data_IF_073542812251
#
_entry.id   IF_073542812251
#
_cell.length_a   1.000
_cell.length_b   1.000
_cell.length_c   1.000
_cell.angle_alpha   90.00
_cell.angle_beta   90.00
_cell.angle_gamma   90.00
#
_symmetry.space_group_name_H-M   'P 1'
#
loop_
_entity.id
_entity.type
_entity.pdbx_description
1 polymer ?
#
# COMPACT_ATOMS: atom_id res chain seq x y z
N UNK A 1 6.83 -64.61 1.23
CA UNK A 1 7.07 -65.42 0.19
C UNK A 1 7.57 -66.89 0.90
N UNK A 2 7.17 -68.01 0.11
CA UNK A 2 8.00 -68.86 -0.10
C UNK A 2 9.15 -69.26 -0.66
N UNK A 3 9.78 -70.14 0.23
CA UNK A 3 11.06 -70.72 -0.16
C UNK A 3 11.24 -72.39 -0.15
N UNK A 4 11.58 -72.75 -1.09
CA UNK A 4 11.32 -73.94 -1.30
C UNK A 4 13.31 -74.77 -2.07
N UNK A 5 13.82 -75.82 -1.24
CA UNK A 5 15.06 -76.19 -1.18
C UNK A 5 14.89 -77.75 -1.70
N UNK A 6 15.86 -78.16 -2.80
CA UNK A 6 15.33 -79.68 -2.73
C UNK A 6 17.40 -80.31 -2.82
N UNK A 7 17.40 -81.35 -2.32
CA UNK A 7 19.04 -81.22 -2.43
C UNK A 7 18.86 -82.90 -3.01
N UNK A 8 18.55 -83.41 -4.25
CA UNK A 8 18.68 -84.68 -4.91
C UNK A 8 19.87 -85.89 -5.05
N UNK A 9 21.18 -85.13 -4.68
CA UNK A 9 22.34 -86.25 -4.42
C UNK A 9 22.89 -86.05 -2.78
N UNK A 10 22.39 -87.81 -2.86
CA UNK A 10 23.42 -88.16 -1.46
C UNK A 10 25.10 -87.69 -1.51
N UNK A 11 24.79 -86.93 -0.48
CA UNK A 11 26.77 -86.50 0.64
C UNK A 11 26.80 -85.66 0.08
N UNK A 12 26.03 -84.23 -0.45
CA UNK A 12 26.46 -83.06 -0.63
C UNK A 12 25.53 -81.89 0.71
N UNK A 13 26.24 -81.31 0.89
CA UNK A 13 25.94 -80.31 1.71
C UNK A 13 25.97 -78.46 1.01
N UNK A 14 24.87 -78.03 1.08
CA UNK A 14 25.37 -76.54 0.76
C UNK A 14 24.20 -75.42 1.50
N UNK A 15 25.01 -74.41 2.25
CA UNK A 15 24.64 -73.18 3.19
C UNK A 15 24.39 -72.05 2.37
N UNK A 16 22.93 -71.73 2.71
CA UNK A 16 22.71 -70.65 1.73
C UNK A 16 22.20 -69.67 2.89
N UNK A 17 22.72 -68.27 2.94
CA UNK A 17 22.18 -67.61 3.92
C UNK A 17 20.97 -66.37 3.47
N UNK A 18 19.85 -66.32 3.41
CA UNK A 18 19.08 -65.47 3.10
C UNK A 18 19.01 -64.28 4.24
N UNK A 19 18.87 -62.56 3.84
CA UNK A 19 18.86 -61.85 4.31
C UNK A 19 17.13 -61.19 4.10
N UNK A 20 16.09 -61.41 5.26
CA UNK A 20 15.35 -60.87 5.02
C UNK A 20 15.64 -59.49 5.53
N UNK A 21 14.72 -58.29 5.12
CA UNK A 21 14.92 -56.97 5.46
C UNK A 21 13.51 -56.55 5.87
N UNK A 22 13.03 -56.35 7.17
CA UNK A 22 11.51 -55.65 6.87
C UNK A 22 12.01 -54.12 7.33
N UNK A 23 11.11 -53.37 6.44
CA UNK A 23 11.68 -51.92 6.88
C UNK A 23 10.22 -51.79 7.53
N UNK A 24 9.96 -49.90 8.10
CA UNK A 24 9.16 -49.95 8.83
C UNK A 24 8.17 -49.31 8.19
N UNK A 25 7.15 -48.95 8.01
CA UNK A 25 5.52 -48.58 7.17
C UNK A 25 4.96 -48.04 8.46
N UNK A 26 4.61 -46.79 8.86
CA UNK A 26 4.38 -46.53 9.74
C UNK A 26 2.77 -46.20 9.44
N UNK A 27 2.38 -45.61 8.41
CA UNK A 27 0.88 -45.87 8.10
C UNK A 27 -0.17 -46.97 7.64
N UNK A 28 1.02 -47.87 7.63
CA UNK A 28 0.52 -49.18 7.15
C UNK A 28 -0.20 -49.43 5.45
N UNK A 29 -0.07 -48.55 5.02
CA UNK A 29 -0.43 -48.53 3.74
C UNK A 29 0.32 -49.82 2.61
N UNK A 30 1.23 -50.06 2.82
CA UNK A 30 2.58 -51.02 2.54
C UNK A 30 3.31 -50.71 1.27
N UNK A 31 3.77 -49.74 1.45
CA UNK A 31 4.93 -48.83 0.83
C UNK A 31 5.83 -48.56 2.52
N UNK A 32 6.72 -48.81 2.08
CA UNK A 32 7.98 -48.52 3.26
C UNK A 32 8.14 -46.91 3.25
N UNK A 33 8.36 -46.68 4.40
CA UNK A 33 8.79 -45.40 5.08
C UNK A 33 9.72 -44.78 4.16
N UNK A 34 10.69 -45.38 3.81
CA UNK A 34 11.97 -44.82 3.38
C UNK A 34 12.29 -44.40 1.68
N UNK A 35 10.66 -44.83 0.96
CA UNK A 35 10.12 -44.93 -0.23
C UNK A 35 8.31 -44.12 -0.59
N UNK A 36 8.14 -44.21 0.92
CA UNK A 36 6.62 -43.35 1.23
C UNK A 36 6.92 -41.69 0.79
N UNK A 37 6.29 -40.94 0.02
CA UNK A 37 5.99 -39.63 0.55
C UNK A 37 5.41 -38.66 1.35
N UNK A 38 4.57 -40.12 1.93
CA UNK A 38 3.62 -39.27 2.97
C UNK A 38 3.24 -40.32 4.43
N UNK A 39 4.61 -40.39 5.12
CA UNK A 39 4.54 -41.81 5.73
C UNK A 39 3.89 -41.68 6.75
N UNK A 40 3.02 -40.89 7.07
CA UNK A 40 1.59 -41.11 8.43
C UNK A 40 0.32 -40.99 7.49
N UNK A 41 0.50 -40.67 6.61
CA UNK A 41 -1.14 -40.65 5.68
C UNK A 41 -2.10 -39.20 6.23
N UNK A 42 -1.25 -38.46 6.05
CA UNK A 42 -2.26 -37.20 7.09
C UNK A 42 -2.67 -35.85 5.91
N UNK A 43 -2.06 -36.54 4.26
CA UNK A 43 -2.70 -35.56 3.17
C UNK A 43 -1.53 -34.52 3.17
N UNK A 44 -0.34 -34.54 3.81
CA UNK A 44 1.12 -33.41 3.61
C UNK A 44 1.84 -34.54 3.11
N UNK A 45 2.69 -34.02 2.39
CA UNK A 45 3.99 -34.62 1.61
C UNK A 45 5.40 -34.32 2.97
N UNK A 46 5.93 -35.67 2.96
CA UNK A 46 7.18 -35.46 4.47
C UNK A 46 8.23 -34.26 4.03
N UNK A 47 8.35 -33.83 2.66
CA UNK A 47 9.04 -32.97 2.38
C UNK A 47 8.46 -31.17 2.70
N UNK A 48 7.35 -31.55 2.19
CA UNK A 48 6.34 -30.00 3.04
C UNK A 48 6.22 -30.04 4.45
N UNK A 49 6.30 -31.02 5.44
CA UNK A 49 6.10 -31.12 6.44
C UNK A 49 7.37 -30.39 7.56
N UNK A 50 8.49 -31.10 6.48
CA UNK A 50 9.71 -30.93 6.76
C UNK A 50 10.17 -28.97 6.48
N UNK A 51 9.05 -28.45 5.53
CA UNK A 51 9.42 -27.10 5.50
C UNK A 51 9.23 -26.45 6.46
N UNK A 52 7.73 -26.82 6.83
CA UNK A 52 6.77 -25.72 7.89
C UNK A 52 7.03 -26.56 9.00
N UNK A 53 8.60 -26.78 9.70
CA UNK A 53 8.56 -27.71 10.70
C UNK A 53 7.56 -28.78 11.51
N UNK A 54 6.55 -29.46 10.86
CA UNK A 54 6.14 -30.17 11.27
C UNK A 54 6.61 -31.63 11.20
N UNK A 55 6.09 -32.89 12.02
CA UNK A 55 7.01 -34.25 12.39
C UNK A 55 6.00 -35.09 11.29
N UNK A 56 6.61 -35.45 10.11
CA UNK A 56 6.45 -36.42 8.97
C UNK A 56 5.87 -37.90 9.57
N UNK A 57 5.77 -38.20 10.72
CA UNK A 57 5.46 -39.03 11.49
C UNK A 57 4.01 -39.43 12.50
N UNK A 58 3.85 -38.30 12.48
CA UNK A 58 2.35 -37.83 13.17
C UNK A 58 1.81 -37.14 12.45
N UNK A 59 0.54 -38.22 11.85
CA UNK A 59 -0.48 -37.80 11.48
C UNK A 59 -1.57 -36.48 12.33
N UNK A 60 -1.46 -35.87 13.41
CA UNK A 60 -1.84 -34.77 13.80
C UNK A 60 -0.66 -33.47 13.99
N UNK A 61 0.56 -33.74 13.57
CA UNK A 61 1.46 -32.55 13.19
C UNK A 61 1.23 -32.00 11.47
N UNK A 62 0.22 -31.09 11.36
CA UNK A 62 -0.26 -30.70 10.03
C UNK A 62 0.29 -29.35 10.31
N UNK A 63 0.69 -29.07 8.91
CA UNK A 63 0.61 -27.32 8.71
C UNK A 63 -0.56 -26.72 8.67
N UNK A 64 -0.30 -25.15 9.02
CA UNK A 64 -1.84 -24.49 8.73
C UNK A 64 -1.41 -24.13 7.31
N UNK A 65 -2.72 -24.10 6.31
CA UNK A 65 -2.62 -23.99 5.54
C UNK A 65 -4.08 -23.38 4.71
N UNK A 66 -4.22 -21.86 4.78
CA UNK A 66 -5.53 -21.13 5.03
C UNK A 66 -6.19 -20.91 4.05
N UNK A 67 -5.97 -21.24 3.24
CA UNK A 67 -6.37 -21.12 1.47
C UNK A 67 -6.76 -22.79 0.89
N UNK A 68 -5.95 -23.50 1.32
CA UNK A 68 -5.74 -25.05 1.07
C UNK A 68 -5.34 -25.29 -0.19
N UNK A 69 -4.25 -24.62 -0.59
CA UNK A 69 -3.55 -24.97 -1.86
C UNK A 69 -2.54 -25.59 -1.97
N UNK A 70 -2.50 -26.00 -1.07
CA UNK A 70 -1.32 -26.90 -0.11
C UNK A 70 -0.25 -26.69 0.02
N UNK A 71 0.16 -25.67 -0.12
CA UNK A 71 1.43 -25.00 0.68
C UNK A 71 1.04 -24.59 1.73
N UNK A 72 1.84 -24.61 2.86
CA UNK A 72 2.10 -23.41 4.47
C UNK A 72 1.77 -22.47 4.75
N UNK A 73 1.03 -21.93 5.08
CA UNK A 73 1.63 -20.70 5.40
C UNK A 73 2.60 -19.92 5.75
N UNK A 74 3.58 -20.72 6.20
CA UNK A 74 5.02 -20.53 6.74
C UNK A 74 5.92 -19.93 5.23
N UNK A 75 5.31 -20.57 4.12
CA UNK A 75 6.25 -20.35 2.86
C UNK A 75 5.44 -19.94 1.84
N UNK A 76 3.99 -19.97 1.82
CA UNK A 76 3.59 -19.17 1.32
C UNK A 76 3.54 -17.63 0.76
N UNK A 77 2.91 -16.97 0.07
CA UNK A 77 2.84 -15.60 -0.24
C UNK A 77 2.07 -14.94 -0.19
N UNK A 78 1.12 -15.79 -0.18
CA UNK A 78 -0.47 -15.29 -0.32
C UNK A 78 -1.49 -16.03 0.47
N UNK A 79 -1.29 -15.93 1.99
CA UNK A 79 -2.09 -17.52 2.77
C UNK A 79 -3.39 -17.42 2.89
N UNK A 80 -4.28 -16.27 1.78
CA UNK A 80 -5.58 -16.79 1.52
C UNK A 80 -6.22 -16.72 0.47
N UNK A 81 -5.30 -16.72 -0.72
CA UNK A 81 -5.38 -16.67 -1.65
C UNK A 81 -6.15 -15.79 -2.70
N UNK A 82 -6.15 -14.30 -2.05
CA UNK A 82 -7.23 -13.27 -2.84
C UNK A 82 -6.48 -12.47 -3.62
N UNK A 83 -5.52 -12.79 -3.79
CA UNK A 83 -4.68 -11.80 -4.84
C UNK A 83 -3.81 -10.73 -4.19
N UNK A 84 -3.46 -10.49 -3.47
CA UNK A 84 -2.72 -10.08 -3.09
C UNK A 84 -1.76 -10.51 -1.79
N UNK A 85 0.17 -10.20 -2.14
CA UNK A 85 0.59 -10.99 -0.85
C UNK A 85 1.01 -10.41 0.35
N UNK A 86 1.03 -11.29 1.20
CA UNK A 86 1.42 -11.31 2.53
C UNK A 86 2.05 -9.78 2.91
N UNK A 87 2.88 -9.51 2.22
CA UNK A 87 4.08 -8.56 2.36
C UNK A 87 2.95 -7.15 1.92
N UNK A 88 2.23 -7.02 0.76
CA UNK A 88 1.45 -5.95 0.17
C UNK A 88 0.04 -5.52 1.61
N UNK A 89 -0.13 -7.54 1.93
CA UNK A 89 -1.02 -7.02 3.31
C UNK A 89 -0.69 -5.86 4.37
N UNK A 90 0.36 -6.95 4.73
CA UNK A 90 1.44 -6.19 5.87
C UNK A 90 1.84 -5.08 5.61
N UNK A 91 2.29 -4.39 4.75
CA UNK A 91 2.43 -2.74 4.65
C UNK A 91 0.86 -1.95 4.11
N UNK A 92 -0.17 -2.31 3.83
CA UNK A 92 -1.60 -1.66 3.24
C UNK A 92 -2.17 -2.33 4.78
N UNK A 93 -1.95 -3.15 5.97
CA UNK A 93 -2.74 -3.08 6.90
C UNK A 93 -3.88 -3.87 6.89
N UNK A 94 -4.16 -4.63 5.56
CA UNK A 94 -5.09 -5.47 6.10
C UNK A 94 -4.28 -7.14 6.37
N UNK A 95 -5.10 -8.01 6.15
CA UNK A 95 -5.02 -9.37 6.99
C UNK A 95 -5.00 -10.79 6.13
N UNK A 96 -3.52 -11.17 6.56
CA UNK A 96 -3.01 -12.51 5.56
C UNK A 96 -3.67 -13.72 5.33
N UNK A 97 -4.44 -14.27 6.38
CA UNK A 97 -5.63 -14.71 6.55
C UNK A 97 -6.93 -15.01 6.11
N UNK A 98 -6.89 -13.40 5.66
CA UNK A 98 -8.62 -13.34 5.85
C UNK A 98 -9.22 -12.71 4.22
N UNK A 99 -9.11 -13.50 3.00
CA UNK A 99 -9.93 -13.01 2.09
C UNK A 99 -10.76 -12.01 1.93
N UNK A 100 -11.27 -11.39 2.84
CA UNK A 100 -12.79 -10.56 2.46
C UNK A 100 -11.77 -9.39 2.93
N UNK A 101 -10.60 -9.11 3.65
CA UNK A 101 -9.65 -8.25 4.48
C UNK A 101 -8.70 -7.86 3.21
N UNK A 102 -9.39 -6.71 2.20
CA UNK A 102 -8.22 -6.56 0.93
C UNK A 102 -7.48 -5.34 1.81
N UNK A 103 -6.42 -4.55 1.13
CA UNK A 103 -5.54 -3.76 0.89
C UNK A 103 -6.90 -2.58 0.29
N UNK A 104 -6.93 -1.15 0.66
CA UNK A 104 -7.62 -0.47 0.52
C UNK A 104 -7.05 0.48 -0.75
N UNK A 105 -7.86 0.91 -2.14
CA UNK A 105 -6.99 1.07 -3.41
C UNK A 105 -8.04 2.02 -3.41
N UNK A 106 -8.51 3.36 -3.39
CA UNK A 106 -9.45 4.07 -3.83
C UNK A 106 -9.67 4.65 -5.28
N UNK A 107 -8.42 5.36 -5.64
CA UNK A 107 -7.97 5.57 -6.68
C UNK A 107 -7.20 4.44 -7.84
N UNK A 108 -7.35 3.75 -7.17
CA UNK A 108 -7.28 2.36 -8.15
C UNK A 108 -5.49 3.08 -8.88
N UNK A 109 -4.96 3.20 -8.51
CA UNK A 109 -3.51 3.43 -9.10
C UNK A 109 -2.41 2.48 -8.78
N UNK A 110 -2.87 1.36 -7.93
CA UNK A 110 -2.06 0.15 -7.84
C UNK A 110 -1.24 0.26 -6.42
N UNK A 111 -1.06 1.60 -5.92
CA UNK A 111 -0.72 1.61 -4.44
C UNK A 111 -1.66 1.88 -3.48
N UNK A 112 -1.67 1.09 -2.47
CA UNK A 112 -2.50 1.05 -1.51
C UNK A 112 -2.71 2.42 -0.86
N UNK A 113 -3.71 2.95 -0.30
CA UNK A 113 -3.83 4.21 0.50
C UNK A 113 -2.97 4.38 1.36
N UNK A 114 -2.91 3.29 2.14
CA UNK A 114 -1.63 3.12 3.29
C UNK A 114 -0.56 3.42 3.39
N UNK A 115 -0.42 3.67 1.88
CA UNK A 115 1.00 4.03 1.69
C UNK A 115 1.27 5.39 0.48
N UNK A 116 0.12 5.88 0.35
CA UNK A 116 0.26 6.99 -0.55
C UNK A 116 0.07 8.32 0.76
N UNK A 117 0.47 9.41 0.03
CA UNK A 117 0.81 10.29 0.55
C UNK A 117 -0.33 11.34 0.12
N UNK A 118 -0.73 10.83 -1.47
CA UNK A 118 -1.45 11.93 -1.72
C UNK A 118 -2.99 10.96 -2.33
N UNK A 119 -4.07 10.72 -1.58
CA UNK A 119 -4.71 9.39 -1.70
C UNK A 119 -5.95 9.30 -2.74
N UNK A 120 -6.00 10.66 -3.24
CA UNK A 120 -6.91 11.32 -4.22
C UNK A 120 -6.29 11.17 -5.77
N UNK A 121 -4.79 11.77 -5.59
CA UNK A 121 -4.27 11.66 -7.03
C UNK A 121 -4.46 13.37 -6.89
N UNK A 122 -5.04 13.69 -6.53
CA UNK A 122 -5.74 15.35 -7.32
C UNK A 122 -4.30 16.28 -7.53
N UNK A 123 -3.46 15.86 -6.54
CA UNK A 123 -1.96 16.94 -6.69
C UNK A 123 -1.89 17.38 -5.16
N UNK A 124 -2.53 17.60 -4.47
CA UNK A 124 -2.35 17.83 -2.98
C UNK A 124 -2.37 16.77 -1.83
N UNK A 125 -1.39 16.92 -1.07
CA UNK A 125 -0.67 15.82 -0.13
C UNK A 125 -1.45 15.72 0.67
N UNK A 126 -2.08 14.77 1.51
CA UNK A 126 -3.18 15.13 2.52
C UNK A 126 -3.06 15.43 3.60
N UNK A 127 -1.55 15.39 4.40
CA UNK A 127 -1.18 16.31 5.10
C UNK A 127 -1.38 18.11 4.99
N UNK A 128 -1.01 18.78 4.06
CA UNK A 128 -1.89 19.79 3.50
C UNK A 128 -3.03 19.89 3.64
N UNK A 129 -3.77 19.15 3.03
CA UNK A 129 -5.63 18.82 2.56
C UNK A 129 -6.20 18.85 3.74
N UNK A 130 -5.88 17.62 5.16
CA UNK A 130 -5.95 17.90 6.29
C UNK A 130 -5.84 19.35 6.79
N UNK A 131 -4.67 19.74 6.68
CA UNK A 131 -4.75 21.06 7.83
C UNK A 131 -5.59 22.39 6.98
N UNK A 132 -5.87 22.28 5.47
CA UNK A 132 -6.52 23.29 4.95
C UNK A 132 -7.78 22.83 4.81
N UNK A 133 -8.31 21.94 5.49
CA UNK A 133 -9.78 21.79 5.43
C UNK A 133 -10.10 20.98 4.35
N UNK A 134 -9.66 20.34 3.26
CA UNK A 134 -10.37 19.78 2.40
C UNK A 134 -10.18 17.81 2.65
N UNK A 135 -10.48 17.36 1.99
CA UNK A 135 -10.87 16.21 2.06
C UNK A 135 -10.13 15.47 1.35
N UNK A 136 -9.10 14.38 1.97
CA UNK A 136 -7.84 14.02 1.34
C UNK A 136 -7.93 12.22 0.27
N UNK A 137 -9.47 12.37 0.20
CA UNK A 137 -9.87 10.88 -0.31
C UNK A 137 -10.92 11.22 -1.34
N UNK A 138 -11.07 12.69 -1.82
CA UNK A 138 -11.76 13.23 -2.62
C UNK A 138 -11.02 14.49 -3.63
N UNK A 139 -11.18 13.57 -4.68
CA UNK A 139 -10.14 14.68 -5.96
C UNK A 139 -10.63 15.77 -6.51
N UNK A 140 -12.36 16.02 -5.85
CA UNK A 140 -12.57 17.45 -6.08
C UNK A 140 -12.62 18.12 -4.90
N UNK A 141 -12.17 17.99 -3.95
CA UNK A 141 -11.81 18.71 -2.70
C UNK A 141 -10.43 18.88 -2.93
N UNK A 142 -9.91 19.76 -3.25
CA UNK A 142 -8.96 20.62 -3.22
C UNK A 142 -9.00 21.98 -2.25
N UNK A 143 -7.65 22.25 -1.65
CA UNK A 143 -7.79 23.50 -0.67
C UNK A 143 -7.78 24.48 -1.93
N UNK A 144 -8.10 25.70 -1.44
CA UNK A 144 -7.91 27.08 -2.30
C UNK A 144 -6.51 27.34 -2.35
N UNK A 145 -5.91 28.02 -3.08
CA UNK A 145 -4.34 28.34 -3.82
C UNK A 145 -4.31 29.45 -5.29
N UNK A 146 -4.53 30.81 -4.49
CA UNK A 146 -4.52 31.31 -6.03
C UNK A 146 -3.33 31.65 -6.36
N UNK A 147 -2.35 31.73 -6.06
CA UNK A 147 -1.07 31.86 -6.33
C UNK A 147 -0.59 30.21 -7.39
N UNK A 148 -0.83 29.34 -6.59
CA UNK A 148 -0.72 28.23 -7.42
C UNK A 148 0.58 27.21 -7.14
N UNK A 149 1.04 27.82 -5.74
CA UNK A 149 2.52 27.37 -5.56
C UNK A 149 2.36 26.29 -4.52
N UNK A 150 0.95 25.75 -4.34
CA UNK A 150 1.02 24.60 -3.29
C UNK A 150 1.29 24.79 -1.89
N UNK A 151 0.58 25.98 -1.76
CA UNK A 151 0.45 26.73 0.13
C UNK A 151 -0.63 26.98 -0.36
N UNK A 152 -1.59 26.33 0.80
CA UNK A 152 -3.01 26.74 0.65
C UNK A 152 -3.40 28.16 1.21
N UNK A 153 -4.21 29.03 1.06
CA UNK A 153 -4.39 30.53 0.98
C UNK A 153 -4.32 30.75 1.96
N UNK A 154 -4.84 29.56 3.45
CA UNK A 154 -5.32 29.35 4.92
C UNK A 154 -3.77 29.22 5.91
N UNK A 155 -2.88 29.16 5.15
CA UNK A 155 -1.26 28.77 5.78
C UNK A 155 -0.45 29.72 5.05
N UNK A 156 -0.89 30.25 3.85
CA UNK A 156 -0.43 31.00 2.88
C UNK A 156 0.06 32.72 3.43
N UNK A 157 1.12 33.13 3.82
CA UNK A 157 1.45 34.39 3.99
C UNK A 157 1.54 35.70 2.60
N UNK A 158 1.58 35.26 1.78
CA UNK A 158 1.46 35.94 0.29
C UNK A 158 0.55 35.48 -1.07
N UNK A 159 -0.87 35.05 -0.27
CA UNK A 159 -1.54 34.58 -0.63
C UNK A 159 -1.41 34.59 -2.78
N UNK A 160 -1.36 35.65 -3.16
CA UNK A 160 -1.32 36.15 -4.36
C UNK A 160 -0.23 36.14 -5.23
N UNK A 161 0.85 35.94 -4.82
CA UNK A 161 2.19 35.44 -4.83
C UNK A 161 2.95 36.50 -5.74
N UNK A 162 3.05 37.73 -5.33
CA UNK A 162 3.29 39.31 -5.68
C UNK A 162 4.76 40.22 -5.20
N UNK A 163 4.60 39.24 -4.14
CA UNK A 163 6.02 39.88 -3.26
C UNK A 163 5.68 40.19 -2.05
N UNK A 164 4.24 40.73 -2.05
CA UNK A 164 3.91 41.84 -0.87
C UNK A 164 3.14 41.11 0.20
N UNK A 165 3.16 40.47 1.14
CA UNK A 165 2.59 39.28 2.64
C UNK A 165 1.46 39.98 2.80
N UNK A 166 0.55 39.02 2.96
CA UNK A 166 -1.12 39.50 3.30
C UNK A 166 -0.83 40.56 4.48
N UNK A 167 -0.31 40.46 4.90
CA UNK A 167 -0.11 41.58 6.48
C UNK A 167 0.08 42.98 6.10
N UNK A 168 0.62 43.41 4.89
CA UNK A 168 0.47 44.48 4.54
C UNK A 168 0.43 45.27 2.98
N UNK A 169 -0.13 44.09 2.34
CA UNK A 169 -0.95 44.12 1.83
C UNK A 169 -2.52 44.24 1.37
N UNK A 170 -2.54 45.78 0.75
CA UNK A 170 -4.06 45.85 0.73
C UNK A 170 -4.94 45.46 -0.05
N UNK A 171 -4.17 44.44 -1.63
CA UNK A 171 -5.09 43.20 -2.44
C UNK A 171 -4.84 42.08 -2.06
N UNK A 172 -4.42 41.67 -1.05
CA UNK A 172 -3.96 40.39 -0.80
C UNK A 172 -4.54 38.91 -1.58
N UNK A 173 -4.88 39.23 -2.35
CA UNK A 173 -5.91 37.95 -2.93
C UNK A 173 -5.77 38.58 -4.27
N UNK A 174 -4.92 39.60 -5.43
CA UNK A 174 -5.00 40.15 -6.95
C UNK A 174 -3.75 40.67 -6.72
N UNK A 175 -2.58 39.68 -7.21
CA UNK A 175 -1.23 40.16 -7.61
C UNK A 175 -1.03 41.54 -8.44
N UNK A 176 -2.17 42.23 -8.83
CA UNK A 176 -2.05 43.36 -9.70
C UNK A 176 -1.91 44.38 -8.92
N UNK A 177 -2.15 44.86 -7.45
CA UNK A 177 -1.95 45.29 -7.46
C UNK A 177 -1.92 45.51 -5.23
N UNK A 178 -0.94 45.93 -4.78
CA UNK A 178 -0.93 46.04 -2.91
C UNK A 178 -0.82 47.07 -2.43
N UNK A 179 -1.27 48.40 -2.61
CA UNK A 179 -1.18 49.38 -2.32
C UNK A 179 -2.76 50.18 -2.24
N UNK A 180 -3.07 50.60 -1.05
CA UNK A 180 -4.30 51.51 -1.35
C UNK A 180 -4.11 52.99 -0.11
N UNK A 181 -3.58 53.88 -0.87
CA UNK A 181 -3.29 55.03 0.39
C UNK A 181 -4.27 55.72 0.87
N UNK A 182 -5.58 55.71 0.51
CA UNK A 182 -6.31 56.75 0.85
C UNK A 182 -7.93 55.84 1.18
N UNK A 183 -7.46 54.21 0.98
CA UNK A 183 -8.90 53.28 1.24
C UNK A 183 -10.16 53.82 0.74
N UNK A 184 -10.27 53.79 -0.11
CA UNK A 184 -11.30 53.63 -1.15
C UNK A 184 -11.39 52.76 -1.59
N UNK A 185 -10.65 51.95 -1.61
CA UNK A 185 -10.54 50.40 -2.18
C UNK A 185 -10.35 50.18 -3.74
N UNK A 186 -10.02 51.35 -4.64
CA UNK A 186 -9.09 51.58 -5.88
C UNK A 186 -7.51 51.58 -5.53
N UNK A 187 -6.84 50.49 -6.09
CA UNK A 187 -5.43 50.48 -5.98
C UNK A 187 -4.98 52.19 -5.94
N UNK A 188 -3.37 52.66 -5.73
CA UNK A 188 -3.06 53.31 -6.75
C UNK A 188 -2.05 53.19 -7.76
N UNK A 189 -2.18 51.98 -7.92
CA UNK A 189 -0.88 51.39 -9.15
C UNK A 189 -1.34 50.11 -9.52
N UNK A 190 -1.40 49.76 -10.61
CA UNK A 190 -1.75 47.55 -11.22
C UNK A 190 -0.69 47.53 -12.09
N UNK A 191 0.51 46.45 -11.72
CA UNK A 191 1.24 45.30 -12.21
C UNK A 191 0.06 44.24 -12.68
N UNK A 192 -0.25 44.56 -13.96
CA UNK A 192 -1.03 43.30 -14.90
C UNK A 192 -1.92 43.48 -14.92
N UNK A 193 -3.01 42.67 -15.18
CA UNK A 193 -4.09 42.54 -15.10
C UNK A 193 -4.85 41.85 -13.61
N UNK A 194 -6.08 42.51 -13.47
CA UNK A 194 -6.84 42.44 -12.01
C UNK A 194 -7.46 40.76 -12.30
N UNK A 195 -7.42 39.85 -11.34
CA UNK A 195 -7.96 38.34 -10.97
C UNK A 195 -9.57 38.94 -10.53
N UNK A 196 -9.53 39.64 -9.89
CA UNK A 196 -10.55 40.14 -8.75
C UNK A 196 -12.28 40.14 -9.78
N UNK A 197 -12.95 40.16 -9.13
CA UNK A 197 -14.60 40.16 -9.93
C UNK A 197 -15.24 40.64 -8.67
N UNK A 198 -15.80 42.25 -8.44
CA UNK A 198 -15.22 42.70 -10.33
C UNK A 198 -13.69 43.47 -9.90
N UNK A 199 -12.85 43.14 -11.81
CA UNK A 199 -11.91 43.77 -11.90
C UNK A 199 -11.36 45.23 -10.87
N UNK A 200 -10.48 44.90 -9.94
CA UNK A 200 -9.19 46.31 -9.68
C UNK A 200 -9.17 47.38 -10.54
N UNK A 201 -9.78 48.53 -10.67
CA UNK A 201 -9.10 50.03 -11.42
C UNK A 201 -8.02 50.91 -10.20
N UNK A 202 -7.55 50.95 -10.93
CA UNK A 202 -6.11 51.78 -10.59
C UNK A 202 -7.30 53.50 -10.04
N UNK A 203 -6.58 53.52 -8.56
CA UNK A 203 -7.41 55.12 -8.55
C UNK A 203 -6.35 56.36 -9.32
N UNK A 204 -6.94 56.95 -9.25
CA UNK A 204 -6.33 58.48 -10.48
C UNK A 204 -6.19 59.63 -9.30
N UNK A 205 -6.14 59.17 -7.52
CA UNK A 205 -6.40 60.40 -6.87
C UNK A 205 -5.73 59.73 -5.18
N UNK A 206 -4.55 59.33 -5.15
CA UNK A 206 -4.12 58.66 -3.93
C UNK A 206 -4.23 59.57 -2.52
N UNK A 207 -4.66 60.68 -2.43
CA UNK A 207 -4.62 61.07 -1.36
C UNK A 207 -6.03 61.80 -0.97
N UNK A 208 -6.77 61.67 -1.60
CA UNK A 208 -8.39 62.53 -1.95
C UNK A 208 -8.54 64.09 -1.81
N UNK A 209 -7.22 64.63 -1.92
CA UNK A 209 -7.41 66.38 -1.92
C UNK A 209 -7.66 66.66 -3.17
N UNK A 210 -8.58 66.30 -4.09
CA UNK A 210 -10.01 66.48 -5.23
C UNK A 210 -8.71 66.97 -6.29
N UNK A 211 -7.75 66.52 -6.52
CA UNK A 211 -6.34 66.73 -7.59
C UNK A 211 -6.18 65.52 -7.99
N UNK A 212 -6.63 65.19 -9.29
CA UNK A 212 -5.75 63.78 -10.18
C UNK A 212 -4.04 63.86 -9.79
N UNK A 213 -3.86 62.70 -9.77
CA UNK A 213 -2.16 62.17 -9.45
C UNK A 213 -1.34 62.86 -10.81
N UNK A 214 -2.20 63.18 -11.61
CA UNK A 214 -1.48 63.46 -12.76
C UNK A 214 -0.85 64.75 -13.05
N UNK A 215 -1.57 65.89 -11.98
CA UNK A 215 -1.65 67.09 -12.17
C UNK A 215 -1.18 67.42 -10.47
N UNK A 216 -0.14 66.42 -10.03
CA UNK A 216 0.24 66.92 -9.10
C UNK A 216 1.87 67.05 -9.24
#
# INVERSE_FOLDING_TARGET
YTIWANNSNSGQSGSFQITLSVLEDTDGDGIPDDYDDDIDNDGWSNEMEKLCNEDPLDATSTPSDNDNDGICDFIDSDDDNDGFSDIEEYDCGSNQTDKDSKPIDDDNDGICDALQSDRDGDGWADGPESSCGSDPDDESSVPSDYDGDKICDSQDNDRDGDGVGNNIDDFPDDRSATKDTDGDGDPDSMSGTSTSDPPLKEDYNDDNDYWPDYDE
#
